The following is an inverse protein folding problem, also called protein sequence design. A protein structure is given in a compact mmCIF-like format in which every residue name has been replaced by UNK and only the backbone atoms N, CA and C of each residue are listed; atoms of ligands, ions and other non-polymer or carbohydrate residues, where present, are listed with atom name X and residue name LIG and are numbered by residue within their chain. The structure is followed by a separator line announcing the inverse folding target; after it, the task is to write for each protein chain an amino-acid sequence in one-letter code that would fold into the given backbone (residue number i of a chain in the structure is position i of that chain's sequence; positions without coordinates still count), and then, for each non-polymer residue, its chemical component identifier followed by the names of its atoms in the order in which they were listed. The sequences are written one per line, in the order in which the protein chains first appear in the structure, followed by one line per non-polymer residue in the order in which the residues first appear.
data_IF_326271877569
#
_entry.id   IF_326271877569
#
_cell.length_a   1.000
_cell.length_b   1.000
_cell.length_c   1.000
_cell.angle_alpha   90.00
_cell.angle_beta   90.00
_cell.angle_gamma   90.00
#
_symmetry.space_group_name_H-M   'P 1'
#
loop_
_entity.id
_entity.type
_entity.pdbx_description
1 polymer ?
#
# COMPACT_ATOMS: atom_id res chain seq x y z
N UNK A 1 -10.54 0.24 -7.45
CA UNK A 1 -9.99 0.83 -6.27
C UNK A 1 -10.16 2.43 -5.82
N UNK A 2 -10.28 3.41 -6.24
CA UNK A 2 -10.38 4.72 -6.15
C UNK A 2 -11.95 4.51 -5.88
N UNK A 3 -12.97 4.33 -6.76
CA UNK A 3 -14.46 3.88 -5.95
C UNK A 3 -14.99 3.59 -4.99
N UNK A 4 -14.23 2.37 -4.84
CA UNK A 4 -13.97 1.18 -3.57
C UNK A 4 -13.80 2.30 -2.41
N UNK A 5 -12.80 3.43 -2.32
CA UNK A 5 -12.55 4.16 -1.42
C UNK A 5 -13.12 5.11 -1.51
N UNK A 6 -13.60 5.95 -1.96
CA UNK A 6 -14.78 7.08 -1.83
C UNK A 6 -15.68 6.57 -0.80
N UNK A 7 -16.32 5.44 -1.27
CA UNK A 7 -17.48 4.87 -0.91
C UNK A 7 -17.43 4.04 0.61
N UNK A 8 -16.03 3.43 0.98
CA UNK A 8 -16.26 2.47 1.96
C UNK A 8 -15.00 3.39 3.22
N UNK A 9 -13.93 4.33 2.95
CA UNK A 9 -12.85 5.00 3.26
C UNK A 9 -12.97 6.54 3.07
N UNK A 10 -14.25 7.17 2.81
CA UNK A 10 -14.17 8.84 2.67
C UNK A 10 -13.38 9.74 2.81
N UNK A 11 -13.08 10.73 2.66
CA UNK A 11 -12.07 11.64 3.21
C UNK A 11 -12.76 12.05 4.56
N UNK A 12 -14.02 12.76 4.70
CA UNK A 12 -14.12 13.03 5.78
C UNK A 12 -13.83 12.27 7.06
N UNK A 13 -12.98 10.66 7.30
CA UNK A 13 -13.27 9.85 8.01
C UNK A 13 -11.15 10.21 8.34
N UNK A 14 -10.77 11.03 7.57
CA UNK A 14 -9.16 11.43 7.58
C UNK A 14 -8.48 10.15 7.85
N UNK A 15 -8.51 9.55 7.21
CA UNK A 15 -7.86 8.06 7.26
C UNK A 15 -6.02 8.43 6.77
N UNK A 16 -5.44 7.87 7.46
CA UNK A 16 -3.87 7.05 6.82
C UNK A 16 -3.73 6.34 6.09
N UNK A 17 -3.57 6.35 5.20
CA UNK A 17 -3.50 5.38 3.23
C UNK A 17 -2.05 5.57 3.26
N UNK A 18 -1.44 4.06 3.00
CA UNK A 18 -0.29 3.47 2.34
C UNK A 18 -0.54 2.99 0.60
N UNK A 19 0.28 3.78 0.05
CA UNK A 19 0.20 2.91 -1.31
C UNK A 19 1.55 2.84 -1.53
N UNK A 20 1.41 0.80 -1.21
CA UNK A 20 2.25 -0.16 -1.36
C UNK A 20 2.98 0.00 -2.93
N UNK A 21 4.09 0.23 -3.38
CA UNK A 21 4.60 0.46 -4.50
C UNK A 21 3.79 0.73 -5.69
N UNK A 22 3.69 2.38 -5.13
CA UNK A 22 3.28 3.83 -5.45
C UNK A 22 3.85 3.76 -6.59
N UNK A 23 4.69 3.22 -7.68
CA UNK A 23 5.46 3.62 -8.51
C UNK A 23 5.07 5.35 -9.07
N UNK A 24 4.78 6.19 -10.17
CA UNK A 24 4.34 7.14 -10.24
C UNK A 24 3.79 7.86 -9.42
N UNK A 25 3.21 7.43 -8.53
CA UNK A 25 2.10 8.11 -7.36
C UNK A 25 0.74 8.69 -7.76
N UNK A 26 0.64 8.17 -9.17
CA UNK A 26 -0.46 8.89 -9.22
C UNK A 26 -1.86 7.88 -8.61
N UNK A 27 -1.73 7.19 -7.75
CA UNK A 27 -3.11 6.67 -6.77
C UNK A 27 -2.68 7.96 -5.90
N UNK A 28 -2.03 8.15 -5.27
CA UNK A 28 -1.70 9.35 -4.08
C UNK A 28 -2.60 10.61 -4.38
N UNK A 29 -1.98 10.98 -5.67
CA UNK A 29 -2.12 12.42 -6.48
C UNK A 29 -3.99 12.30 -6.51
N UNK A 30 -4.20 10.95 -7.31
CA UNK A 30 -5.67 11.11 -7.56
C UNK A 30 -6.77 10.77 -6.25
N UNK A 31 -6.34 10.34 -4.66
CA UNK A 31 -7.01 10.83 -3.77
C UNK A 31 -6.98 12.07 -3.37
N UNK A 32 -5.84 12.66 -3.50
CA UNK A 32 -5.78 14.15 -3.35
C UNK A 32 -6.67 14.74 -4.01
N UNK A 33 -6.78 14.68 -5.32
CA UNK A 33 -7.97 15.04 -6.09
C UNK A 33 -9.13 15.11 -5.63
N UNK A 34 -9.56 14.35 -4.95
CA UNK A 34 -10.61 13.44 -4.42
C UNK A 34 -11.11 13.94 -2.83
N UNK A 35 -9.80 15.25 -2.52
CA UNK A 35 -10.56 15.44 -1.23
C UNK A 35 -9.76 15.09 -0.21
N UNK A 36 -8.72 13.94 -0.34
CA UNK A 36 -8.00 13.46 1.09
C UNK A 36 -7.32 14.19 1.21
N UNK A 37 -6.96 13.97 3.00
CA UNK A 37 -5.63 15.25 3.41
C UNK A 37 -4.35 14.42 2.85
N UNK A 38 -3.45 15.42 2.15
CA UNK A 38 -2.28 15.27 1.60
C UNK A 38 -1.18 14.40 2.68
N UNK A 39 -1.18 15.16 3.88
CA UNK A 39 -0.88 14.95 4.96
C UNK A 39 -0.58 13.64 5.50
N UNK A 40 -2.12 12.64 4.88
CA UNK A 40 -2.36 11.37 5.62
C UNK A 40 -1.98 10.53 4.58
N UNK A 41 -1.54 11.12 3.36
CA UNK A 41 -1.49 9.86 1.77
C UNK A 41 0.28 9.86 2.25
N UNK A 42 0.66 8.40 2.03
CA UNK A 42 1.87 7.55 1.64
C UNK A 42 2.13 7.20 0.69
N UNK A 43 3.05 7.31 -0.38
CA UNK A 43 3.42 5.99 -1.51
C UNK A 43 5.31 6.03 -1.35
N UNK A 44 4.70 4.28 -0.96
CA UNK A 44 6.39 3.53 -1.01
C UNK A 44 6.47 3.09 -2.34
N UNK A 45 7.63 2.69 -2.63
CA UNK A 45 8.48 2.27 -3.29
C UNK A 45 9.77 1.56 -3.31
N UNK A 46 10.66 0.45 -3.67
CA UNK A 46 11.67 -0.44 -3.34
C UNK A 46 12.33 0.85 -4.62
N UNK A 47 12.02 1.58 -5.68
CA UNK A 47 12.87 2.16 -6.69
C UNK A 47 12.69 3.86 -6.51
N UNK A 48 14.46 4.48 -5.85
CA UNK A 48 14.46 5.92 -6.00
C UNK A 48 14.43 6.31 -7.19
N UNK A 49 14.22 6.37 -8.28
CA UNK A 49 13.60 6.40 -9.61
C UNK A 49 12.27 6.76 -9.59
N UNK A 50 11.56 5.47 -9.16
CA UNK A 50 10.36 5.61 -8.60
C UNK A 50 9.87 6.97 -8.12
N UNK A 51 10.11 6.89 -6.93
CA UNK A 51 9.81 7.44 -5.88
C UNK A 51 10.63 9.03 -6.01
N UNK A 52 11.54 9.45 -7.02
CA UNK A 52 11.70 10.75 -7.83
C UNK A 52 10.35 11.37 -8.59
N UNK A 53 10.14 9.92 -9.87
CA UNK A 53 8.92 10.27 -10.59
C UNK A 53 7.49 10.66 -9.76
N UNK A 54 7.48 9.94 -8.40
CA UNK A 54 5.92 10.53 -8.19
C UNK A 54 6.42 11.52 -7.33
N UNK A 55 7.39 12.34 -6.29
CA UNK A 55 7.40 13.70 -6.49
C UNK A 55 6.98 14.56 -7.47
N UNK A 56 7.81 14.76 -8.21
CA UNK A 56 7.65 15.50 -9.77
C UNK A 56 5.87 15.22 -10.09
N UNK A 57 5.29 14.33 -10.26
CA UNK A 57 4.04 14.17 -10.87
C UNK A 57 3.34 14.91 -10.07
N UNK A 58 3.20 14.27 -8.32
CA UNK A 58 2.79 15.08 -7.26
C UNK A 58 2.81 16.64 -7.11
N UNK A 59 4.18 17.02 -7.53
CA UNK A 59 4.45 18.52 -7.29
C UNK A 59 3.78 19.26 -8.43
N UNK A 60 4.05 18.63 -9.49
CA UNK A 60 3.62 19.08 -10.98
C UNK A 60 2.02 19.03 -11.31
N UNK A 61 1.30 18.59 -10.06
CA UNK A 61 -0.32 18.70 -9.86
C UNK A 61 -0.66 19.62 -8.89
N UNK A 62 -0.11 19.96 -8.12
CA UNK A 62 0.03 20.90 -6.59
C UNK A 62 0.06 19.98 -5.57
N UNK A 63 0.60 19.05 -5.54
CA UNK A 63 0.38 18.06 -4.46
C UNK A 63 1.54 17.77 -3.62
N UNK A 64 2.51 18.71 -3.44
CA UNK A 64 4.00 18.88 -3.38
C UNK A 64 4.43 18.41 -2.02
N UNK A 65 3.16 18.17 -0.63
CA UNK A 65 3.45 18.12 0.51
C UNK A 65 2.39 15.80 0.57
N UNK A 66 2.45 15.38 -0.37
CA UNK A 66 2.60 14.03 -0.26
C UNK A 66 3.42 13.44 0.01
N UNK A 67 4.03 12.47 1.09
CA UNK A 67 4.93 12.12 1.60
C UNK A 67 5.36 10.74 0.65
N UNK A 68 6.51 10.99 -0.19
CA UNK A 68 6.83 9.41 -0.86
C UNK A 68 7.97 9.29 0.02
N UNK A 69 8.27 7.80 -0.16
CA UNK A 69 9.56 7.33 0.58
C UNK A 69 10.19 6.28 0.00
N UNK A 70 11.26 6.21 -0.65
CA UNK A 70 12.45 4.96 -0.86
C UNK A 70 12.18 3.75 0.09
N UNK A 71 11.36 2.75 0.25
CA UNK A 71 11.48 1.53 1.10
C UNK A 71 11.05 0.31 0.51
N UNK A 72 11.62 -0.90 0.70
CA UNK A 72 11.40 -2.16 0.17
C UNK A 72 10.47 -2.73 1.57
N UNK A 73 8.98 -2.88 0.83
CA UNK A 73 8.21 -3.24 1.56
C UNK A 73 8.00 -4.71 2.15
N UNK A 74 8.66 -5.52 1.74
CA UNK A 74 8.63 -6.91 2.12
C UNK A 74 10.41 -7.17 3.13
N UNK A 75 11.45 -6.46 2.95
CA UNK A 75 12.95 -6.55 3.63
C UNK A 75 12.58 -5.39 4.73
N UNK A 76 12.38 -3.94 4.94
CA UNK A 76 12.14 -3.08 6.03
C UNK A 76 11.38 -3.04 6.69
N UNK A 77 11.31 -2.16 7.45
CA UNK A 77 10.23 -1.72 7.74
C UNK A 77 9.34 -0.48 7.18
N UNK A 78 8.21 -0.49 6.85
CA UNK A 78 7.35 0.58 6.28
C UNK A 78 7.68 2.19 7.17
N UNK A 79 7.29 3.04 6.69
CA UNK A 79 7.38 4.45 7.74
C UNK A 79 6.14 4.31 8.56
N UNK A 80 6.42 5.07 9.49
CA UNK A 80 5.27 5.79 10.33
C UNK A 80 4.07 6.27 9.75
N UNK A 81 2.76 6.75 9.62
CA UNK A 81 1.83 6.99 9.40
C UNK A 81 2.35 9.02 9.32
N UNK A 82 2.51 9.30 10.72
CA UNK A 82 2.89 10.27 10.97
C UNK A 82 4.61 10.22 10.91
N UNK A 83 4.86 11.49 10.18
CA UNK A 83 6.54 11.46 9.75
C UNK A 83 7.06 12.20 11.68
N UNK A 84 8.45 11.84 11.75
CA UNK A 84 8.66 12.02 12.75
C UNK A 84 8.62 11.09 13.96
N UNK A 85 7.26 10.12 13.63
CA UNK A 85 6.81 9.26 14.67
C UNK A 85 7.51 7.57 15.06
N UNK A 86 7.58 7.46 15.91
CA UNK A 86 7.77 5.87 15.48
C UNK A 86 6.97 4.86 16.52
N UNK A 87 6.83 4.12 14.81
CA UNK A 87 5.84 2.86 14.63
C UNK A 87 4.40 3.58 14.05
N UNK A 88 3.16 2.74 14.14
CA UNK A 88 1.74 3.35 13.89
C UNK A 88 1.69 2.14 12.96
N UNK A 89 0.07 2.05 12.51
CA UNK A 89 -0.45 1.12 11.95
C UNK A 89 -1.87 2.04 10.34
N UNK A 90 -1.99 1.68 9.64
CA UNK A 90 -2.58 2.40 8.83
C UNK A 90 -4.15 2.03 8.59
N UNK A 91 -5.28 2.88 8.31
CA UNK A 91 -6.17 2.88 8.46
C UNK A 91 -6.95 2.33 6.87
N UNK A 92 -5.87 2.65 5.41
CA UNK A 92 -6.29 1.80 4.38
C UNK A 92 -4.84 1.26 3.89
N UNK A 93 -4.43 0.35 3.41
CA UNK A 93 -3.36 0.19 2.61
C UNK A 93 -4.32 -0.04 1.11
N UNK A 94 -3.28 0.41 -0.08
CA UNK A 94 -3.53 0.37 -1.26
C UNK A 94 -2.17 -1.06 -2.33
N UNK A 95 -2.57 -1.99 -2.59
CA UNK A 95 -1.77 -2.39 -3.58
C UNK A 95 -2.62 -2.44 -5.51
N UNK A 96 -1.88 -1.62 -6.41
CA UNK A 96 -2.28 -1.68 -7.64
C UNK A 96 -1.10 -2.93 -8.32
N UNK A 97 -0.97 -3.70 -7.65
CA UNK A 97 -0.32 -4.65 -8.54
C UNK A 97 1.42 -5.27 -8.02
N UNK A 98 1.69 -4.90 -6.97
CA UNK A 98 2.91 -4.83 -6.28
C UNK A 98 3.16 -6.24 -5.83
N UNK A 99 1.83 -7.01 -5.13
CA UNK A 99 1.80 -8.60 -4.78
C UNK A 99 2.42 -9.25 -6.37
N UNK A 100 1.33 -8.64 -7.41
CA UNK A 100 2.05 -9.60 -8.41
C UNK A 100 3.24 -9.27 -9.47
N UNK A 101 4.03 -8.21 -8.92
CA UNK A 101 5.54 -7.84 -9.30
C UNK A 101 6.57 -8.50 -8.40
N UNK A 102 6.21 -8.84 -7.21
CA UNK A 102 6.78 -9.94 -6.17
C UNK A 102 6.70 -11.12 -6.49
N UNK A 103 5.59 -11.80 -6.92
CA UNK A 103 5.64 -12.67 -7.39
C UNK A 103 6.24 -13.53 -8.31
N UNK A 104 6.56 -12.09 -9.40
CA UNK A 104 7.65 -12.82 -10.51
C UNK A 104 9.01 -12.30 -10.09
N UNK A 105 9.14 -12.20 -9.16
CA UNK A 105 10.36 -11.48 -8.32
C UNK A 105 11.47 -13.67 -7.96
N UNK A 106 12.81 -13.67 -8.31
CA UNK A 106 13.27 -14.43 -8.16
C UNK A 106 13.45 -14.55 -6.47
N UNK A 107 13.88 -16.06 -6.34
CA UNK A 107 13.69 -16.68 -4.68
C UNK A 107 14.50 -15.82 -4.18
N UNK A 108 14.41 -15.60 -2.92
CA UNK A 108 15.80 -15.54 -1.86
C UNK A 108 16.75 -16.34 -1.88
N UNK A 109 17.77 -16.05 -1.49
CA UNK A 109 19.16 -16.53 -1.57
C UNK A 109 18.80 -17.80 -0.38
N UNK A 110 18.17 -18.03 0.05
CA UNK A 110 17.79 -18.76 1.29
C UNK A 110 16.46 -19.79 0.96
N UNK A 111 16.31 -19.60 -0.28
CA UNK A 111 15.20 -21.06 -1.47
C UNK A 111 14.00 -19.99 -0.99
N UNK A 112 13.46 -19.36 0.04
CA UNK A 112 12.10 -18.36 0.23
C UNK A 112 11.56 -17.74 -0.31
N UNK A 113 9.97 -18.06 -1.12
CA UNK A 113 9.69 -16.91 -2.17
C UNK A 113 9.45 -15.79 -1.59
N UNK A 114 9.64 -14.38 -2.03
CA UNK A 114 9.45 -13.37 -1.03
C UNK A 114 7.94 -13.33 -1.09
N UNK A 115 7.36 -13.23 -1.89
CA UNK A 115 5.56 -13.26 -1.90
C UNK A 115 4.83 -14.01 -0.65
N UNK A 116 5.67 -14.59 -0.39
CA UNK A 116 5.31 -15.53 0.86
C UNK A 116 5.25 -14.42 2.50
N UNK A 117 6.19 -13.59 2.30
CA UNK A 117 6.29 -12.54 3.67
C UNK A 117 5.43 -11.48 3.14
N UNK A 118 4.88 -11.18 2.07
CA UNK A 118 3.77 -9.89 1.72
C UNK A 118 2.48 -9.91 2.61
N UNK A 119 1.89 -11.23 2.81
CA UNK A 119 0.96 -10.89 3.76
C UNK A 119 0.93 -10.99 5.28
N UNK A 120 2.52 -11.53 5.73
CA UNK A 120 2.50 -11.36 6.85
C UNK A 120 2.92 -8.85 6.98
N UNK A 121 3.27 -9.18 6.03
CA UNK A 121 3.99 -7.64 6.13
C UNK A 121 2.54 -6.60 6.19
N UNK A 122 1.37 -6.97 5.07
CA UNK A 122 0.40 -6.11 5.32
C UNK A 122 -0.28 -6.03 6.68
N UNK A 123 -0.78 -7.49 7.22
CA UNK A 123 -1.19 -7.70 8.65
C UNK A 123 -0.30 -7.00 9.52
N UNK A 124 0.66 -6.83 9.86
CA UNK A 124 1.83 -5.94 10.54
C UNK A 124 1.60 -4.60 10.74
N UNK A 125 1.08 -4.07 9.52
CA UNK A 125 1.61 -2.84 9.12
C UNK A 125 -0.33 -2.11 9.14
N UNK A 126 -0.87 -2.89 8.95
CA UNK A 126 -2.99 -2.61 9.24
C UNK A 126 -3.50 -2.09 10.39
N UNK A 127 -4.26 -1.39 10.86
CA UNK A 127 -4.76 -1.35 12.03
C UNK A 127 -5.60 -2.15 12.65
N UNK A 128 -6.11 -2.29 13.79
CA UNK A 128 -7.51 -3.39 13.42
C UNK A 128 -8.57 -2.79 13.40
N UNK A 129 -9.31 -3.03 12.65
CA UNK A 129 -10.48 -2.61 11.68
C UNK A 129 -10.19 -1.80 10.36
N UNK A 130 -8.82 -2.07 10.11
CA UNK A 130 -8.24 -1.28 8.88
C UNK A 130 -8.69 -1.92 7.62
N UNK A 131 -8.38 -1.70 6.23
CA UNK A 131 -8.97 -2.04 5.12
C UNK A 131 -7.45 -2.08 4.91
N UNK A 132 -7.81 -3.60 3.62
CA UNK A 132 -6.62 -3.95 2.57
C UNK A 132 -7.16 -4.16 1.23
N UNK A 133 -6.99 -3.07 0.16
CA UNK A 133 -7.21 -3.35 -0.73
C UNK A 133 -6.38 -3.31 -2.02
N UNK A 134 -6.32 -4.96 -2.64
CA UNK A 134 -5.62 -5.54 -4.33
C UNK A 134 -6.29 -5.23 -5.50
N UNK A 135 -5.68 -5.23 -6.24
CA UNK A 135 -6.01 -5.18 -7.87
C UNK A 135 -4.91 -6.44 -8.19
N UNK A 136 -4.97 -7.55 -8.55
CA UNK A 136 -4.12 -8.48 -9.74
C UNK A 136 -4.96 -8.73 -10.52
N UNK A 137 -3.51 -9.09 -11.28
CA UNK A 137 -3.78 -9.82 -12.93
C UNK A 137 -3.17 -10.85 -13.12
N UNK A 138 -2.74 -11.86 -11.88
CA UNK A 138 -1.60 -12.89 -12.05
C UNK A 138 -2.96 -13.52 -11.29
N UNK A 139 -3.05 -13.81 -10.07
CA UNK A 139 -3.86 -14.20 -9.60
C UNK A 139 -5.26 -14.33 -9.31
N UNK A 140 -6.23 -15.15 -9.19
CA UNK A 140 -7.48 -15.35 -8.79
C UNK A 140 -8.00 -15.15 -7.46
N UNK A 141 -9.20 -14.52 -7.26
CA UNK A 141 -10.02 -14.49 -5.75
C UNK A 141 -9.49 -15.64 -5.17
N UNK A 142 -9.19 -16.79 -5.23
CA UNK A 142 -9.54 -17.98 -4.47
C UNK A 142 -8.14 -17.90 -4.48
N UNK A 143 -7.28 -17.79 -5.17
CA UNK A 143 -5.32 -17.60 -4.74
C UNK A 143 -5.24 -16.60 -3.56
N UNK A 144 -6.03 -15.03 -3.92
CA UNK A 144 -5.46 -14.34 -3.14
C UNK A 144 -5.97 -14.95 -1.50
N UNK A 145 -7.68 -15.03 -1.41
CA UNK A 145 -7.81 -15.67 -0.53
C UNK A 145 -6.86 -16.39 0.39
N UNK A 146 -6.59 -17.42 -0.42
CA UNK A 146 -5.30 -18.55 0.33
C UNK A 146 -4.27 -18.04 0.59
N UNK A 147 -3.89 -17.16 -0.38
CA UNK A 147 -2.52 -16.23 0.60
C UNK A 147 -2.84 -15.54 1.36
N UNK A 148 -3.92 -14.54 1.54
CA UNK A 148 -4.56 -13.56 2.85
C UNK A 148 -4.79 -13.84 3.86
N UNK A 149 -5.71 -15.50 3.45
CA UNK A 149 -6.81 -15.98 4.61
C UNK A 149 -5.81 -16.97 5.94
N UNK A 150 -4.78 -17.27 6.00
CA UNK A 150 -4.19 -17.70 6.91
C UNK A 150 -4.91 -16.89 8.29
N UNK A 151 -4.98 -17.71 9.19
CA UNK A 151 -5.93 -17.26 10.47
C UNK A 151 -5.09 -16.48 11.26
N UNK A 152 -4.05 -17.01 11.67
CA UNK A 152 -2.79 -15.79 12.10
C UNK A 152 -2.32 -14.75 11.44
N UNK A 153 -3.00 -14.08 10.54
CA UNK A 153 -3.15 -13.15 9.99
C UNK A 153 -3.50 -11.72 10.52
N UNK A 154 -5.31 -12.66 10.99
CA UNK A 154 -6.06 -11.81 11.09
C UNK A 154 -6.75 -11.32 10.00
N UNK A 155 -6.89 -11.49 8.95
CA UNK A 155 -7.13 -10.56 8.13
C UNK A 155 -8.33 -11.71 7.40
N UNK A 156 -9.72 -10.99 6.89
CA UNK A 156 -10.89 -11.61 6.93
C UNK A 156 -11.35 -10.78 5.41
N UNK A 157 -11.72 -12.10 4.10
CA UNK A 157 -11.92 -11.08 3.13
C UNK A 157 -13.36 -10.74 3.55
N UNK A 158 -13.41 -10.02 2.61
CA UNK A 158 -14.72 -9.02 2.01
C UNK A 158 -15.53 -9.41 1.24
N UNK A 159 -16.85 -9.50 1.02
CA UNK A 159 -17.78 -9.81 -0.34
C UNK A 159 -17.92 -8.12 -0.61
N UNK A 160 -17.39 -7.97 -1.53
CA UNK A 160 -18.01 -6.43 -2.25
C UNK A 160 -19.18 -6.45 -3.32
#
# INVERSE_FOLDING_TARGET
MLEWTLENCPPDTKPFILDIGTGNGIMTVTLAENGYDVTRLVGLDYSEPSIKLAKAVASGRGYSDIRYVVCDFISETPPPPVQGETGGKWDLLLDKGTYDAIALAEKAEDGTRLISKYPLKVAEALKSQGMFLITSCNFTEDELKAAFGAPELGLTYQYV
#
